data_IF_739012922585
#
_entry.id   IF_739012922585
#
_cell.length_a   1.000
_cell.length_b   1.000
_cell.length_c   1.000
_cell.angle_alpha   90.00
_cell.angle_beta   90.00
_cell.angle_gamma   90.00
#
_symmetry.space_group_name_H-M   'P 1'
#
loop_
_entity.id
_entity.type
_entity.pdbx_description
1 polymer ?
#
# COMPACT_ATOMS: atom_id res chain seq x y z
N UNK A 1 4.13 -16.52 14.15
CA UNK A 1 2.90 -15.04 13.90
C UNK A 1 3.59 -14.27 12.67
N UNK A 2 3.51 -14.78 11.74
CA UNK A 2 4.61 -14.77 10.33
C UNK A 2 3.18 -14.49 9.31
N UNK A 3 3.78 -13.55 8.11
CA UNK A 3 3.19 -13.47 6.95
C UNK A 3 2.13 -12.01 6.73
N UNK A 4 2.23 -11.09 7.46
CA UNK A 4 1.38 -10.07 7.13
C UNK A 4 2.30 -8.90 6.31
N UNK A 5 3.10 -9.37 5.24
CA UNK A 5 3.86 -8.58 4.12
C UNK A 5 3.08 -8.96 3.22
N UNK A 6 2.40 -7.90 1.76
CA UNK A 6 1.94 -8.08 0.94
C UNK A 6 3.26 -7.74 -0.06
N UNK A 7 3.13 -7.70 -1.45
CA UNK A 7 3.98 -7.14 -2.16
C UNK A 7 2.65 -6.33 -3.15
N UNK A 8 3.79 -5.84 -3.77
CA UNK A 8 2.95 -4.64 -4.49
C UNK A 8 1.66 -5.21 -5.27
N UNK A 9 2.00 -6.43 -5.96
CA UNK A 9 0.82 -6.52 -6.84
C UNK A 9 -0.40 -7.09 -6.06
N UNK A 10 -0.23 -7.54 -4.42
CA UNK A 10 -0.97 -8.11 -3.83
C UNK A 10 -1.46 -6.82 -2.86
N UNK A 11 -0.68 -5.98 -3.00
CA UNK A 11 -1.22 -4.79 -2.01
C UNK A 11 -2.33 -3.78 -3.53
N UNK A 12 -1.73 -4.27 -4.58
CA UNK A 12 -2.77 -3.45 -5.47
C UNK A 12 -4.50 -4.43 -5.93
N UNK A 13 -4.21 -5.53 -5.45
CA UNK A 13 -5.53 -6.93 -5.16
C UNK A 13 -6.23 -6.29 -4.36
N UNK A 14 -5.74 -5.89 -2.92
CA UNK A 14 -5.99 -5.91 -2.02
C UNK A 14 -7.23 -4.56 -1.89
N UNK A 15 -6.25 -3.65 -2.76
CA UNK A 15 -7.13 -1.91 -2.74
C UNK A 15 -7.96 -2.19 -3.80
N UNK A 16 -7.97 -3.33 -4.28
CA UNK A 16 -9.06 -3.20 -5.81
C UNK A 16 -8.87 -2.42 -6.99
N UNK A 17 -7.22 -1.85 -6.85
CA UNK A 17 -6.59 -1.00 -8.08
C UNK A 17 -6.08 -1.38 -8.88
N UNK A 18 -5.85 -0.69 -10.23
CA UNK A 18 -4.88 -0.95 -10.53
C UNK A 18 -3.51 -1.05 -10.43
N UNK A 19 -2.42 -1.48 -11.09
CA UNK A 19 -0.87 -1.88 -10.01
C UNK A 19 -0.24 -0.55 -10.97
N UNK A 20 -1.06 0.26 -11.81
CA UNK A 20 -0.43 1.66 -12.38
C UNK A 20 -0.73 2.37 -11.34
N UNK A 21 -1.75 2.80 -11.24
CA UNK A 21 -2.68 3.40 -9.84
C UNK A 21 -1.99 2.96 -8.17
N UNK A 22 -1.52 1.63 -8.18
CA UNK A 22 -0.27 1.62 -7.10
C UNK A 22 0.90 2.20 -6.93
N UNK A 23 1.62 2.56 -8.19
CA UNK A 23 2.81 2.62 -8.82
C UNK A 23 2.60 4.39 -8.77
N UNK A 24 1.65 4.75 -8.59
CA UNK A 24 1.33 6.12 -9.22
C UNK A 24 1.46 6.78 -6.97
N UNK A 25 0.51 5.74 -6.57
CA UNK A 25 0.19 6.34 -5.02
C UNK A 25 1.34 5.98 -4.26
N UNK A 26 2.36 5.01 -4.52
CA UNK A 26 3.89 4.91 -4.32
C UNK A 26 4.34 5.87 -3.98
N UNK A 27 4.44 6.28 -5.35
CA UNK A 27 5.48 8.13 -5.82
C UNK A 27 4.61 9.65 -5.15
N UNK A 28 3.54 9.08 -5.03
CA UNK A 28 2.57 10.45 -4.64
C UNK A 28 3.42 11.20 -3.80
N UNK A 29 3.12 12.27 -3.72
CA UNK A 29 3.82 12.79 -2.52
C UNK A 29 2.40 13.42 -1.60
N UNK A 30 0.95 13.26 -1.88
CA UNK A 30 -0.01 13.29 -1.10
C UNK A 30 0.20 12.41 -0.17
N UNK A 31 0.72 12.95 1.31
CA UNK A 31 0.44 11.69 2.71
C UNK A 31 -0.49 10.93 2.72
N UNK A 32 -2.10 11.31 2.35
CA UNK A 32 -3.25 10.95 2.08
C UNK A 32 -2.96 9.37 1.19
N UNK A 33 -2.83 9.34 0.37
CA UNK A 33 -2.69 8.65 -1.07
C UNK A 33 -1.50 8.00 -1.00
N UNK A 34 -0.57 8.32 -0.24
CA UNK A 34 0.64 7.59 -0.34
C UNK A 34 0.83 6.22 0.58
N UNK A 35 0.70 4.97 -0.14
CA UNK A 35 1.03 3.76 0.52
C UNK A 35 1.68 3.64 1.48
N UNK A 36 1.61 3.16 2.71
CA UNK A 36 2.49 2.66 3.49
C UNK A 36 3.26 1.58 3.66
N UNK A 37 4.55 1.62 2.68
CA UNK A 37 5.39 0.50 1.95
C UNK A 37 6.02 0.81 2.23
N UNK A 38 7.39 -0.20 2.80
CA UNK A 38 8.71 0.18 3.03
C UNK A 38 9.42 -0.80 1.58
N UNK A 39 10.31 -0.23 0.98
CA UNK A 39 11.42 -0.50 -0.01
C UNK A 39 12.76 -1.47 0.29
N UNK A 40 12.13 -2.19 0.22
CA UNK A 40 12.95 -3.50 1.07
C UNK A 40 14.17 -3.69 -0.43
N UNK A 41 15.48 -3.55 -0.65
CA UNK A 41 16.20 -4.16 -2.07
C UNK A 41 15.56 -3.16 -3.21
N UNK A 42 15.21 -4.53 -3.84
CA UNK A 42 14.53 -3.94 -5.22
C UNK A 42 13.15 -4.09 -5.35
N UNK A 43 12.68 -4.87 -4.07
CA UNK A 43 11.03 -5.16 -4.33
C UNK A 43 10.31 -4.27 -3.05
N UNK A 44 8.93 -3.84 -3.34
CA UNK A 44 7.86 -2.97 -2.07
C UNK A 44 7.44 -3.95 -1.62
N UNK A 45 7.80 -4.04 -0.17
CA UNK A 45 7.01 -5.28 0.78
C UNK A 45 5.62 -4.14 1.86
N UNK A 46 4.58 -4.05 1.09
CA UNK A 46 3.45 -3.64 2.29
C UNK A 46 2.95 -4.57 3.39
N UNK A 47 3.07 -3.54 4.40
CA UNK A 47 2.10 -4.32 5.37
C UNK A 47 0.68 -4.55 5.74
N UNK A 48 0.32 -5.79 5.82
CA UNK A 48 -1.42 -5.61 5.60
C UNK A 48 -2.20 -4.66 6.30
N UNK A 49 -2.03 -4.70 7.68
CA UNK A 49 -2.49 -4.02 8.93
C UNK A 49 -2.06 -2.79 8.51
N UNK A 50 -0.88 -2.07 7.74
CA UNK A 50 -0.68 -0.69 7.30
C UNK A 50 -1.48 -0.31 6.12
N UNK A 51 -1.77 -0.90 5.48
CA UNK A 51 -2.55 -0.69 4.45
C UNK A 51 -4.35 -0.70 5.15
N UNK A 52 -4.84 -1.28 5.62
CA UNK A 52 -6.27 -1.32 6.01
C UNK A 52 -5.74 -0.42 6.84
N UNK A 53 -4.97 0.29 7.75
CA UNK A 53 -5.28 1.70 8.76
C UNK A 53 -5.31 2.59 8.04
N UNK A 54 -4.29 2.31 6.65
CA UNK A 54 -4.16 3.53 5.92
C UNK A 54 -5.76 4.01 5.33
N UNK A 55 -6.47 3.07 4.38
CA UNK A 55 -7.43 2.94 3.68
C UNK A 55 -8.37 3.58 4.83
N UNK A 56 -8.18 3.61 6.30
CA UNK A 56 -9.58 3.77 7.22
C UNK A 56 -8.86 5.10 7.92
N UNK A 57 -7.87 5.42 7.37
CA UNK A 57 -7.41 6.94 7.57
C UNK A 57 -7.84 7.85 6.35
N UNK A 58 -7.53 7.97 5.42
CA UNK A 58 -8.43 8.02 3.92
C UNK A 58 -9.66 8.26 4.07
N UNK A 59 -10.62 7.30 4.54
CA UNK A 59 -11.77 7.41 4.46
C UNK A 59 -12.51 8.45 5.80
N UNK A 60 -12.65 9.46 5.70
CA UNK A 60 -12.89 10.52 6.68
C UNK A 60 -14.23 10.65 6.57
N UNK A 61 -14.73 9.94 7.01
CA UNK A 61 -16.31 9.78 7.76
C UNK A 61 -17.01 10.89 8.39
#
# INVERSE_FOLDING_TARGET
MEGNILTATEAAAFLRISKNSLYAYAKSKDEALRIPGVKIGKKWRFHKQALEQWVIKGTKI
#
